data_IF_361831061620
#
_entry.id   IF_361831061620
#
_cell.length_a   1.000
_cell.length_b   1.000
_cell.length_c   1.000
_cell.angle_alpha   90.00
_cell.angle_beta   90.00
_cell.angle_gamma   90.00
#
_symmetry.space_group_name_H-M   'P 1'
#
loop_
_entity.id
_entity.type
_entity.pdbx_description
1 polymer ?
#
# COMPACT_ATOMS: atom_id res chain seq x y z
N UNK A 1 -18.08 -51.24 18.84
CA UNK A 1 -17.59 -52.24 18.55
C UNK A 1 -16.24 -51.65 18.21
N UNK A 2 -15.39 -51.40 19.04
CA UNK A 2 -13.94 -50.31 18.52
C UNK A 2 -13.13 -51.82 19.51
N UNK A 3 -11.93 -52.51 19.71
CA UNK A 3 -10.84 -51.44 19.13
C UNK A 3 -9.76 -52.55 18.49
N UNK A 4 -8.83 -52.52 17.67
CA UNK A 4 -7.17 -52.89 18.39
C UNK A 4 -6.06 -52.10 17.19
N UNK A 5 -5.07 -51.24 17.89
CA UNK A 5 -3.93 -51.28 17.46
C UNK A 5 -2.33 -51.94 17.62
N UNK A 6 -1.92 -51.56 17.24
CA UNK A 6 -0.27 -51.56 17.24
C UNK A 6 0.66 -51.88 16.10
N UNK A 7 2.33 -52.08 15.83
CA UNK A 7 2.63 -51.09 16.91
C UNK A 7 4.25 -50.40 15.99
N UNK A 8 4.88 -49.43 16.73
CA UNK A 8 5.98 -49.24 16.07
C UNK A 8 7.36 -50.11 16.66
N UNK A 9 8.39 -50.13 15.71
CA UNK A 9 10.06 -50.22 16.35
C UNK A 9 10.78 -49.39 16.15
N UNK A 10 11.62 -49.04 17.37
CA UNK A 10 12.79 -48.39 17.28
C UNK A 10 14.10 -48.48 16.89
N UNK A 11 14.51 -47.37 16.61
CA UNK A 11 16.46 -46.97 16.57
C UNK A 11 17.27 -48.09 16.27
N UNK A 12 18.34 -47.37 15.89
CA UNK A 12 19.65 -47.18 16.41
C UNK A 12 20.62 -45.80 16.55
N UNK A 13 21.16 -45.25 17.10
CA UNK A 13 22.02 -44.24 17.43
C UNK A 13 23.34 -44.74 17.22
N UNK A 14 24.49 -43.97 16.36
CA UNK A 14 25.74 -44.67 15.93
C UNK A 14 26.10 -42.74 15.99
N UNK A 15 26.96 -42.43 16.71
CA UNK A 15 28.38 -41.77 16.82
C UNK A 15 29.47 -41.75 16.21
N UNK A 16 30.08 -41.38 15.34
CA UNK A 16 31.45 -41.18 15.60
C UNK A 16 32.19 -39.61 15.16
N UNK A 17 32.79 -38.98 15.96
CA UNK A 17 33.69 -37.81 15.93
C UNK A 17 35.07 -38.11 15.28
N UNK A 18 35.80 -37.16 14.30
CA UNK A 18 36.79 -37.01 13.97
C UNK A 18 37.42 -35.98 13.14
N UNK A 19 38.74 -35.52 13.80
CA UNK A 19 38.44 -34.34 14.17
C UNK A 19 40.11 -33.73 12.58
N UNK A 20 39.93 -32.32 12.20
CA UNK A 20 41.06 -31.95 11.22
C UNK A 20 42.18 -31.79 10.75
N UNK A 21 42.65 -31.51 9.64
CA UNK A 21 43.42 -31.01 9.12
C UNK A 21 43.37 -29.74 7.86
N UNK A 22 43.10 -28.73 7.77
CA UNK A 22 44.23 -28.04 7.71
C UNK A 22 44.84 -27.46 6.46
N UNK A 23 44.23 -26.70 5.32
CA UNK A 23 44.87 -25.78 4.30
C UNK A 23 43.98 -24.97 3.21
N UNK A 24 44.31 -23.85 3.75
CA UNK A 24 45.31 -22.98 4.13
C UNK A 24 45.14 -21.54 3.35
N UNK A 25 45.58 -20.89 3.98
CA UNK A 25 45.20 -19.20 3.07
C UNK A 25 44.74 -18.31 2.35
N UNK A 26 43.40 -18.06 2.55
CA UNK A 26 43.37 -16.34 1.93
C UNK A 26 42.88 -15.49 2.95
N UNK A 27 43.56 -15.00 3.22
CA UNK A 27 43.38 -13.01 3.77
C UNK A 27 41.97 -12.96 4.67
N UNK A 28 42.15 -12.61 5.47
CA UNK A 28 41.54 -10.80 6.21
C UNK A 28 40.81 -9.88 5.06
N UNK A 29 39.73 -9.30 5.41
CA UNK A 29 39.28 -8.19 4.76
C UNK A 29 38.19 -8.73 3.40
N UNK A 30 36.90 -8.78 4.31
CA UNK A 30 35.96 -8.62 3.44
C UNK A 30 34.71 -7.68 4.19
N UNK A 31 34.88 -7.36 5.66
CA UNK A 31 34.09 -6.79 6.98
C UNK A 31 33.69 -5.19 6.73
N UNK A 32 34.08 -4.61 5.24
CA UNK A 32 34.04 -3.58 5.56
C UNK A 32 33.18 -3.04 4.04
N UNK A 33 32.70 -3.71 3.52
CA UNK A 33 31.85 -3.71 2.12
C UNK A 33 30.71 -3.01 2.05
N UNK A 34 30.17 -3.80 3.80
CA UNK A 34 28.66 -2.83 4.14
C UNK A 34 28.35 -1.66 4.82
N UNK A 35 29.78 -0.91 4.40
CA UNK A 35 29.42 0.49 5.09
C UNK A 35 29.98 1.36 3.93
N UNK A 36 30.47 0.91 2.41
CA UNK A 36 30.93 1.46 1.60
C UNK A 36 29.83 2.06 0.56
N UNK A 37 28.98 0.87 1.14
CA UNK A 37 27.67 0.77 -0.12
C UNK A 37 26.65 2.06 0.15
N UNK A 38 26.63 2.91 0.97
CA UNK A 38 26.09 4.43 1.50
C UNK A 38 27.19 5.68 1.19
N UNK A 39 28.39 5.06 0.28
CA UNK A 39 29.18 6.75 0.04
C UNK A 39 29.59 6.75 -1.35
N UNK A 40 29.20 5.51 -2.05
CA UNK A 40 28.92 5.98 -3.62
C UNK A 40 27.86 5.67 -4.41
N UNK A 41 27.78 7.02 -4.99
CA UNK A 41 26.41 7.55 -5.37
C UNK A 41 26.47 6.26 -6.65
N UNK A 42 25.79 5.27 -6.39
CA UNK A 42 25.09 4.59 -7.23
C UNK A 42 24.35 4.59 -7.88
N UNK A 43 24.18 6.30 -8.66
CA UNK A 43 22.82 6.57 -9.59
C UNK A 43 22.41 4.93 -10.17
N UNK A 44 21.22 4.82 -9.72
CA UNK A 44 20.73 3.68 -10.59
C UNK A 44 19.67 4.20 -11.45
N UNK A 45 20.26 3.95 -12.77
CA UNK A 45 19.94 4.02 -14.02
C UNK A 45 18.56 3.47 -14.58
N UNK A 46 18.10 2.86 -13.56
CA UNK A 46 16.72 2.48 -13.39
C UNK A 46 16.18 3.27 -12.65
N UNK A 47 16.32 3.82 -11.64
CA UNK A 47 15.58 5.08 -10.83
C UNK A 47 14.90 5.79 -11.60
N UNK A 48 12.85 5.31 -11.61
CA UNK A 48 12.24 6.16 -12.13
C UNK A 48 12.28 7.75 -12.49
N UNK A 49 12.07 8.10 -13.80
CA UNK A 49 12.01 9.37 -13.38
C UNK A 49 11.25 10.21 -12.78
N UNK A 50 12.25 11.21 -11.94
CA UNK A 50 11.94 11.64 -10.43
C UNK A 50 10.45 12.86 -11.22
N UNK A 51 9.27 12.37 -10.30
CA UNK A 51 8.30 12.40 -10.20
C UNK A 51 7.19 11.83 -10.81
N UNK A 52 7.31 10.21 -10.97
CA UNK A 52 6.56 8.89 -11.23
C UNK A 52 5.51 9.29 -12.25
N UNK A 53 6.02 9.24 -13.48
CA UNK A 53 4.64 9.98 -14.58
C UNK A 53 3.54 9.01 -14.46
N UNK A 54 3.59 7.64 -13.97
CA UNK A 54 2.50 6.61 -14.73
C UNK A 54 1.74 6.82 -13.04
N UNK A 55 2.25 7.08 -12.09
CA UNK A 55 1.93 7.70 -10.94
C UNK A 55 0.56 9.14 -11.39
N UNK A 56 1.50 10.19 -11.67
CA UNK A 56 1.10 11.31 -11.90
C UNK A 56 -0.54 10.83 -13.00
N UNK A 57 0.24 10.00 -14.15
CA UNK A 57 -1.02 10.21 -15.00
C UNK A 57 -2.25 8.93 -13.92
N UNK A 58 -2.16 7.80 -13.62
CA UNK A 58 -2.83 7.26 -12.52
C UNK A 58 -4.00 8.24 -11.75
N UNK A 59 -3.32 9.47 -10.97
CA UNK A 59 -3.63 10.18 -10.50
C UNK A 59 -4.70 11.35 -10.95
N UNK A 60 -4.12 11.90 -11.96
CA UNK A 60 -4.83 12.80 -13.20
C UNK A 60 -6.06 11.59 -13.78
N UNK A 61 -5.86 10.28 -13.50
CA UNK A 61 -6.72 9.79 -14.34
C UNK A 61 -8.17 9.62 -13.12
N UNK A 62 -7.97 9.23 -11.82
CA UNK A 62 -8.53 9.19 -10.63
C UNK A 62 -9.63 10.14 -10.05
N UNK A 63 -8.36 11.56 -10.31
CA UNK A 63 -9.19 12.90 -9.98
C UNK A 63 -10.00 13.39 -10.85
N UNK A 64 -10.01 13.39 -12.26
CA UNK A 64 -10.95 13.20 -13.33
C UNK A 64 -12.13 12.63 -13.10
N UNK A 65 -12.12 11.08 -12.67
CA UNK A 65 -12.98 10.40 -12.76
C UNK A 65 -13.73 10.98 -11.52
N UNK A 66 -13.26 11.56 -9.88
CA UNK A 66 -13.85 11.78 -9.21
C UNK A 66 -14.69 13.17 -9.16
N UNK A 67 -14.26 13.95 -10.12
CA UNK A 67 -15.10 14.96 -10.40
C UNK A 67 -16.01 15.02 -11.29
N UNK A 68 -15.78 14.10 -12.27
CA UNK A 68 -17.23 13.39 -13.46
C UNK A 68 -18.29 12.74 -12.55
N UNK A 69 -17.62 11.92 -12.22
CA UNK A 69 -18.90 10.48 -11.31
C UNK A 69 -19.26 11.49 -10.58
N UNK A 70 -19.05 12.23 -9.76
CA UNK A 70 -19.89 12.94 -8.30
C UNK A 70 -20.34 14.48 -9.40
N UNK A 71 -19.80 14.73 -10.23
CA UNK A 71 -20.60 16.18 -10.06
C UNK A 71 -21.97 16.39 -10.46
N UNK A 72 -22.57 16.87 -9.51
CA UNK A 72 -23.95 17.36 -9.84
C UNK A 72 -25.00 15.99 -10.08
N UNK A 73 -24.02 14.98 -9.67
CA UNK A 73 -25.07 13.43 -9.74
C UNK A 73 -25.45 13.20 -8.38
N UNK A 74 -26.75 12.82 -8.45
CA UNK A 74 -27.95 12.08 -7.62
C UNK A 74 -26.41 11.14 -6.09
N UNK A 75 -26.61 11.04 -4.85
CA UNK A 75 -26.64 10.36 -4.17
C UNK A 75 -26.00 8.96 -4.30
N UNK A 76 -26.99 8.45 -5.05
CA UNK A 76 -26.73 7.12 -5.45
C UNK A 76 -26.03 6.77 -6.74
N UNK A 77 -26.12 7.62 -8.04
CA UNK A 77 -24.89 7.89 -8.92
C UNK A 77 -24.06 7.77 -8.34
N UNK A 78 -23.39 8.98 -7.54
CA UNK A 78 -22.13 8.94 -7.13
C UNK A 78 -21.91 7.83 -6.12
N UNK A 79 -22.35 7.02 -6.01
CA UNK A 79 -22.14 5.95 -5.05
C UNK A 79 -21.79 4.68 -5.84
N UNK A 80 -22.56 4.64 -6.89
CA UNK A 80 -21.49 3.60 -7.84
C UNK A 80 -20.38 4.26 -8.72
N UNK A 81 -20.25 5.21 -8.86
CA UNK A 81 -19.02 5.45 -9.53
C UNK A 81 -17.77 5.98 -8.44
N UNK A 82 -17.94 5.51 -7.28
CA UNK A 82 -16.99 6.19 -5.79
C UNK A 82 -16.90 4.03 -6.09
N UNK A 83 -17.84 3.36 -5.92
CA UNK A 83 -17.86 1.96 -6.27
C UNK A 83 -16.32 1.29 -7.34
N UNK A 84 -16.74 2.38 -8.10
CA UNK A 84 -16.15 2.12 -9.57
C UNK A 84 -14.30 2.08 -9.52
N UNK A 85 -14.91 3.96 -8.90
CA UNK A 85 -12.86 4.29 -8.23
C UNK A 85 -12.25 3.56 -7.59
N UNK A 86 -12.73 2.55 -7.12
CA UNK A 86 -12.10 1.64 -5.78
C UNK A 86 -10.75 0.61 -6.47
N UNK A 87 -11.10 0.64 -7.62
CA UNK A 87 -10.12 -0.11 -8.77
C UNK A 87 -9.54 0.39 -8.91
N UNK A 88 -9.55 1.62 -9.28
CA UNK A 88 -8.70 3.03 -9.76
C UNK A 88 -7.18 3.21 -8.47
N UNK A 89 -7.92 3.20 -7.26
CA UNK A 89 -7.72 4.23 -6.21
C UNK A 89 -6.39 2.41 -5.82
N UNK A 90 -6.84 1.05 -6.11
CA UNK A 90 -5.98 -0.01 -5.65
C UNK A 90 -4.84 -0.14 -6.60
N UNK A 91 -5.50 0.17 -7.91
CA UNK A 91 -3.78 0.35 -8.78
C UNK A 91 -2.89 1.44 -8.46
N UNK A 92 -3.29 2.72 -7.96
CA UNK A 92 -2.71 3.75 -7.62
C UNK A 92 -1.94 3.09 -6.12
N UNK A 93 -2.48 2.42 -5.65
CA UNK A 93 -1.87 1.97 -4.50
C UNK A 93 -0.59 1.18 -4.16
N UNK A 94 -0.87 0.13 -5.20
CA UNK A 94 0.06 -0.90 -5.88
C UNK A 94 1.30 0.09 -6.41
N UNK A 95 0.74 0.93 -7.08
CA UNK A 95 2.30 1.79 -7.62
C UNK A 95 3.08 2.62 -6.31
N UNK A 96 2.40 3.12 -5.62
CA UNK A 96 2.74 3.26 -4.47
C UNK A 96 3.72 2.65 -3.90
N UNK A 97 2.90 1.36 -3.75
CA UNK A 97 3.64 0.47 -2.83
C UNK A 97 5.36 0.18 -3.33
N UNK A 98 4.92 -0.17 -4.67
CA UNK A 98 5.94 -0.46 -6.03
C UNK A 98 7.17 0.77 -5.95
N UNK A 99 6.81 1.76 -5.79
CA UNK A 99 7.82 2.89 -6.09
C UNK A 99 8.16 2.95 -4.22
N UNK A 100 8.14 2.04 -2.75
CA UNK A 100 8.47 2.41 -1.70
C UNK A 100 7.95 4.04 -1.45
N UNK A 101 6.80 4.75 -2.06
CA UNK A 101 6.29 5.85 -1.64
C UNK A 101 5.27 5.93 -0.62
N UNK A 102 5.67 5.37 0.83
CA UNK A 102 4.94 5.25 2.14
C UNK A 102 4.84 6.08 2.99
N UNK A 103 4.37 7.28 3.65
CA UNK A 103 4.48 7.89 4.46
C UNK A 103 3.45 7.57 5.86
N UNK A 104 3.25 8.31 6.40
CA UNK A 104 2.09 8.15 7.91
C UNK A 104 0.93 9.00 7.01
N UNK A 105 0.98 9.75 6.60
CA UNK A 105 0.05 10.92 5.80
C UNK A 105 -0.91 9.83 4.93
N UNK A 106 -0.10 8.68 3.96
CA UNK A 106 -0.38 8.35 2.81
C UNK A 106 -1.10 7.30 3.46
N UNK A 107 -0.83 6.18 4.91
CA UNK A 107 -1.43 5.42 6.16
C UNK A 107 -2.76 6.04 6.20
N UNK A 108 -2.60 7.00 6.92
CA UNK A 108 -4.12 7.93 7.27
C UNK A 108 -5.07 7.96 6.56
N UNK A 109 -4.54 8.44 5.41
CA UNK A 109 -5.18 8.67 4.05
C UNK A 109 -6.29 7.26 3.88
N UNK A 110 -5.57 6.25 3.35
CA UNK A 110 -6.15 4.87 3.33
C UNK A 110 -6.80 4.63 3.78
N UNK A 111 -6.39 4.61 5.28
CA UNK A 111 -7.52 4.27 6.82
C UNK A 111 -8.54 5.05 6.60
N UNK A 112 -8.79 6.50 6.77
CA UNK A 112 -9.51 7.43 6.23
C UNK A 112 -11.00 7.12 5.51
N UNK A 113 -10.56 6.45 4.09
CA UNK A 113 -11.07 5.89 2.76
C UNK A 113 -11.86 4.59 3.33
N UNK A 114 -10.89 3.89 4.23
CA UNK A 114 -11.45 2.55 4.16
C UNK A 114 -12.58 2.60 5.38
N UNK A 115 -12.88 3.51 5.72
CA UNK A 115 -13.64 4.04 7.28
C UNK A 115 -15.06 4.64 6.28
N UNK A 116 -14.80 5.49 5.55
CA UNK A 116 -15.86 6.28 4.57
C UNK A 116 -16.58 5.15 3.85
N UNK A 117 -15.72 3.95 3.30
CA UNK A 117 -16.56 3.27 2.30
C UNK A 117 -17.37 2.23 3.65
N UNK A 118 -16.93 1.71 4.72
CA UNK A 118 -17.83 1.17 5.60
C UNK A 118 -19.07 1.88 5.85
N UNK A 119 -19.01 3.35 6.34
CA UNK A 119 -20.04 3.94 6.62
C UNK A 119 -20.71 4.32 5.36
N UNK A 120 -20.58 4.39 4.12
CA UNK A 120 -21.27 4.58 3.47
C UNK A 120 -22.04 3.60 3.08
N UNK A 121 -21.48 2.07 3.23
CA UNK A 121 -21.90 0.78 3.21
C UNK A 121 -23.29 0.90 3.97
N UNK A 122 -22.68 0.46 5.09
CA UNK A 122 -23.29 0.85 6.40
C UNK A 122 -25.27 1.74 6.14
N UNK A 123 -24.71 3.04 6.01
CA UNK A 123 -25.59 3.99 5.52
C UNK A 123 -26.76 3.62 4.09
N UNK A 124 -26.21 3.10 3.30
CA UNK A 124 -26.89 2.30 2.01
C UNK A 124 -27.96 1.37 2.47
N UNK A 125 -27.65 0.24 2.93
CA UNK A 125 -28.21 -0.83 3.61
C UNK A 125 -29.64 -0.03 4.24
N UNK A 126 -29.13 1.23 5.29
CA UNK A 126 -30.37 1.68 6.30
C UNK A 126 -31.50 2.78 5.04
N UNK A 127 -30.86 3.48 4.20
CA UNK A 127 -31.56 3.50 3.02
C UNK A 127 -32.63 2.94 2.58
N UNK A 128 -31.76 1.86 2.15
CA UNK A 128 -32.81 0.50 1.68
C UNK A 128 -33.56 0.18 2.37
N UNK A 129 -33.73 -0.15 3.77
CA UNK A 129 -34.57 -0.62 4.39
C UNK A 129 -35.33 0.36 5.17
N UNK A 130 -35.21 1.10 4.84
CA UNK A 130 -36.10 2.58 4.79
C UNK A 130 -37.14 3.05 3.20
N UNK A 131 -36.68 2.36 2.34
CA UNK A 131 -36.88 3.25 1.29
C UNK A 131 -36.78 4.70 1.08
N UNK A 132 -36.02 5.41 1.81
CA UNK A 132 -35.73 6.76 1.46
C UNK A 132 -34.93 6.92 1.00
N UNK A 133 -35.08 7.53 -0.53
CA UNK A 133 -34.21 8.40 -1.54
C UNK A 133 -33.39 9.44 -1.09
N UNK A 134 -33.81 10.13 -0.20
CA UNK A 134 -33.60 11.35 0.46
C UNK A 134 -33.24 11.49 2.16
N UNK A 135 -32.41 10.23 2.38
CA UNK A 135 -32.07 9.56 3.39
C UNK A 135 -30.75 10.48 3.84
N UNK A 136 -30.55 11.02 4.62
CA UNK A 136 -29.69 12.51 4.95
C UNK A 136 -28.15 11.81 5.32
N UNK A 137 -28.35 10.51 6.71
CA UNK A 137 -26.99 9.81 6.05
C UNK A 137 -26.16 9.67 5.79
N UNK A 138 -26.88 8.65 4.56
CA UNK A 138 -26.26 8.08 3.28
C UNK A 138 -25.36 9.27 2.80
N UNK A 139 -26.23 10.66 2.25
CA UNK A 139 -25.57 11.66 1.78
C UNK A 139 -24.69 12.05 2.58
N UNK A 140 -24.41 12.21 3.46
CA UNK A 140 -23.58 12.48 4.07
C UNK A 140 -22.35 11.34 4.14
N UNK A 141 -22.47 10.27 3.90
CA UNK A 141 -21.42 9.56 4.22
C UNK A 141 -20.84 9.22 2.88
N UNK A 142 -21.94 9.23 1.29
CA UNK A 142 -21.51 9.39 0.13
C UNK A 142 -20.11 11.12 0.11
N UNK A 143 -20.76 11.89 0.94
CA UNK A 143 -19.51 13.49 0.90
C UNK A 143 -18.26 12.80 1.60
N UNK A 144 -18.63 12.06 2.79
CA UNK A 144 -17.58 11.91 3.37
C UNK A 144 -16.41 11.14 3.08
N UNK A 145 -16.64 10.04 2.02
CA UNK A 145 -15.96 8.89 0.91
C UNK A 145 -14.99 9.66 0.19
N UNK A 146 -16.11 10.90 -0.68
CA UNK A 146 -15.63 11.56 -1.40
C UNK A 146 -14.01 12.82 -1.33
N UNK A 147 -14.48 13.07 0.32
CA UNK A 147 -13.81 13.84 0.71
C UNK A 147 -12.35 12.92 1.09
N UNK A 148 -12.28 11.90 1.40
CA UNK A 148 -11.36 10.81 1.92
C UNK A 148 -10.65 10.42 0.19
N UNK A 149 -11.35 10.48 -0.47
CA UNK A 149 -10.63 10.06 -2.15
C UNK A 149 -9.79 11.51 -2.24
N UNK A 150 -10.26 12.84 -2.01
CA UNK A 150 -9.64 13.50 -1.82
C UNK A 150 -8.14 13.69 -1.52
N UNK A 151 -8.37 13.28 -0.13
CA UNK A 151 -7.02 13.57 0.79
C UNK A 151 -6.18 12.87 0.26
N UNK A 152 -6.41 11.34 0.26
CA UNK A 152 -5.40 10.41 -0.80
C UNK A 152 -5.14 10.68 -2.07
N UNK A 153 -5.56 11.60 -3.00
CA UNK A 153 -5.15 12.28 -3.93
C UNK A 153 -3.58 13.09 -3.25
N UNK A 154 -4.07 14.18 -2.48
CA UNK A 154 -3.08 15.15 -2.16
C UNK A 154 -2.32 14.30 -1.42
N UNK A 155 -2.41 13.20 -0.47
CA UNK A 155 -0.99 12.79 0.00
C UNK A 155 -0.44 11.96 -0.97
N UNK A 156 -0.88 11.02 -2.13
CA UNK A 156 -0.16 10.16 -3.07
C UNK A 156 0.26 11.34 -4.07
N UNK A 157 -0.38 12.33 -3.87
CA UNK A 157 0.34 13.73 -5.00
C UNK A 157 1.63 14.39 -4.22
N UNK A 158 1.76 14.32 -3.12
CA UNK A 158 2.61 15.00 -1.81
C UNK A 158 4.13 13.96 -1.88
N UNK A 159 3.23 12.57 -1.94
CA UNK A 159 4.77 11.64 -2.25
C UNK A 159 5.59 11.88 -3.09
N UNK A 160 4.66 11.49 -4.13
CA UNK A 160 4.90 11.78 -5.58
C UNK A 160 5.77 12.63 -5.92
N UNK A 161 5.91 14.31 -5.31
CA UNK A 161 6.55 15.25 -5.41
C UNK A 161 7.56 15.84 -4.42
N UNK A 162 7.55 14.44 -3.34
CA UNK A 162 8.67 15.02 -2.22
C UNK A 162 10.00 14.91 -2.47
N UNK A 163 10.91 15.41 -2.44
CA UNK A 163 12.26 15.79 -2.82
C UNK A 163 13.06 14.25 -1.85
N UNK A 164 13.80 12.91 -2.39
CA UNK A 164 14.32 12.18 -2.08
C UNK A 164 15.31 12.71 -0.62
N UNK A 165 15.29 11.68 0.46
CA UNK A 165 15.91 12.44 1.37
C UNK A 165 17.41 12.42 0.97
N UNK A 166 18.01 12.97 1.52
CA UNK A 166 19.42 13.73 1.39
C UNK A 166 20.11 14.44 0.18
N UNK A 167 19.11 15.28 -0.66
CA UNK A 167 18.95 15.84 -1.85
C UNK A 167 19.54 17.57 -1.60
N UNK A 168 19.72 17.59 -0.17
CA UNK A 168 20.56 19.09 0.71
C UNK A 168 19.02 19.98 0.18
N UNK A 169 17.90 20.16 0.42
CA UNK A 169 16.66 21.06 0.31
C UNK A 169 16.44 21.45 1.84
N UNK A 170 16.72 20.27 2.67
CA UNK A 170 16.42 20.84 3.92
C UNK A 170 17.33 21.79 4.76
N UNK A 171 16.36 22.83 5.08
CA UNK A 171 17.14 24.04 5.73
C UNK A 171 17.81 23.49 7.42
N UNK A 172 19.07 23.76 7.56
CA UNK A 172 20.20 23.10 8.80
C UNK A 172 19.14 24.26 9.88
#
# INVERSE_FOLDING_TARGET
MTPSPSPLPSFPRSAAGGRTASGGTVRAVASVAVLAAFATGCRNDTAPPWGYPDLKATLGSLSRALDEGCAGAAPESCADDLDRLGALADRAFDQALEHRLLDAGYVDAVTDLARARELRAATAADAGARRDPRYAPFRRAVAAEMLAYRRLLAALERVRTAPPPGDGTDPV
#
